data_IF_006933764957
#
_entry.id   IF_006933764957
#
_cell.length_a   1.000
_cell.length_b   1.000
_cell.length_c   1.000
_cell.angle_alpha   90.00
_cell.angle_beta   90.00
_cell.angle_gamma   90.00
#
_symmetry.space_group_name_H-M   'P 1'
#
loop_
_entity.id
_entity.type
_entity.pdbx_description
1 polymer ?
#
# COMPACT_ATOMS: atom_id res chain seq x y z
N UNK A 1 -18.91 9.56 2.67
CA UNK A 1 -17.59 8.53 2.30
C UNK A 1 -17.74 7.31 2.27
N UNK A 2 -17.62 5.84 1.40
CA UNK A 2 -17.83 5.14 1.74
C UNK A 2 -16.53 3.76 2.25
N UNK A 3 -16.12 3.59 3.53
CA UNK A 3 -14.88 3.09 3.81
C UNK A 3 -15.24 1.28 3.80
N UNK A 4 -14.08 0.42 3.17
CA UNK A 4 -14.32 -1.13 2.79
C UNK A 4 -14.07 -1.57 3.89
N UNK A 5 -14.04 -1.96 5.45
CA UNK A 5 -13.97 -1.89 6.23
C UNK A 5 -14.27 -1.30 7.60
N UNK A 6 -15.11 -2.02 8.70
CA UNK A 6 -15.23 -2.33 9.79
C UNK A 6 -14.11 -1.84 11.07
N UNK A 7 -14.33 -1.19 11.97
CA UNK A 7 -12.91 -0.97 13.19
C UNK A 7 -12.74 -2.07 13.64
N UNK A 8 -13.69 -3.05 13.67
CA UNK A 8 -13.09 -4.36 14.45
C UNK A 8 -12.40 -5.16 13.31
N UNK A 9 -12.44 -5.22 12.06
CA UNK A 9 -11.69 -5.63 10.93
C UNK A 9 -10.22 -4.73 10.94
N UNK A 10 -10.62 -3.64 10.58
CA UNK A 10 -9.29 -2.90 11.09
C UNK A 10 -7.90 -3.31 11.88
N UNK A 11 -8.54 -3.23 13.18
CA UNK A 11 -7.82 -3.56 14.56
C UNK A 11 -7.11 -5.29 14.46
N UNK A 12 -8.04 -6.26 13.75
CA UNK A 12 -7.95 -7.06 13.42
C UNK A 12 -6.64 -7.45 12.81
N UNK A 13 -7.02 -6.49 11.45
CA UNK A 13 -5.53 -6.49 10.51
C UNK A 13 -4.70 -5.91 11.12
N UNK A 14 -4.54 -4.78 11.50
CA UNK A 14 -3.25 -4.28 12.41
C UNK A 14 -2.48 -5.38 13.45
N UNK A 15 -3.19 -6.36 14.33
CA UNK A 15 -2.72 -7.13 15.06
C UNK A 15 -2.10 -8.27 13.98
N UNK A 16 -2.64 -8.83 13.25
CA UNK A 16 -2.32 -9.65 12.27
C UNK A 16 -1.00 -9.74 11.50
N UNK A 17 -1.20 -8.27 10.76
CA UNK A 17 -0.04 -8.00 9.88
C UNK A 17 1.32 -7.83 10.41
N UNK A 18 1.76 -7.79 11.73
CA UNK A 18 2.32 -7.76 12.43
C UNK A 18 2.88 -9.36 12.87
N UNK A 19 2.35 -9.83 12.57
CA UNK A 19 2.48 -11.89 13.35
C UNK A 19 3.81 -12.19 12.43
N UNK A 20 4.35 -13.15 12.86
CA UNK A 20 5.33 -14.14 11.76
C UNK A 20 5.08 -15.56 11.72
N UNK A 21 3.52 -15.32 12.17
CA UNK A 21 3.07 -16.69 11.73
C UNK A 21 2.30 -16.45 11.01
N UNK A 22 2.81 -17.11 9.60
CA UNK A 22 2.05 -17.52 8.13
C UNK A 22 0.28 -17.55 8.24
N UNK A 23 -0.21 -18.17 9.30
CA UNK A 23 -1.39 -18.46 9.33
C UNK A 23 -2.12 -16.71 9.93
N UNK A 24 -1.63 -16.17 10.88
CA UNK A 24 -2.05 -14.96 11.16
C UNK A 24 -2.09 -14.34 10.00
N UNK A 25 -1.26 -14.13 9.07
CA UNK A 25 -0.56 -13.46 7.61
C UNK A 25 -2.15 -13.80 6.60
N UNK A 26 -2.00 -15.08 6.86
CA UNK A 26 -3.28 -15.74 5.68
C UNK A 26 -4.69 -14.87 6.29
N UNK A 27 -5.37 -15.01 7.39
CA UNK A 27 -6.28 -14.81 7.95
C UNK A 27 -6.08 -12.83 7.65
N UNK A 28 -4.81 -12.30 7.56
CA UNK A 28 -4.76 -10.90 7.15
C UNK A 28 -5.19 -10.35 5.65
N UNK A 29 -4.87 -11.34 4.94
CA UNK A 29 -4.75 -11.35 3.29
C UNK A 29 -6.27 -11.48 3.24
N UNK A 30 -7.15 -12.75 3.95
CA UNK A 30 -8.38 -12.96 3.81
C UNK A 30 -9.23 -11.66 4.01
N UNK A 31 -9.31 -11.01 4.99
CA UNK A 31 -9.80 -9.88 5.73
C UNK A 31 -9.90 -8.43 4.33
N UNK A 32 -8.20 -8.59 4.01
CA UNK A 32 -8.20 -7.31 3.01
C UNK A 32 -8.97 -8.21 1.54
N UNK A 33 -8.62 -9.13 0.98
CA UNK A 33 -9.42 -9.80 -0.08
C UNK A 33 -11.10 -9.41 0.09
N UNK A 34 -11.42 -9.27 1.49
CA UNK A 34 -13.09 -8.94 1.45
C UNK A 34 -12.94 -7.64 1.37
N UNK A 35 -11.97 -7.09 2.28
CA UNK A 35 -12.31 -5.45 1.69
C UNK A 35 -12.33 -4.91 -0.11
N UNK A 36 -11.48 -5.40 -0.51
CA UNK A 36 -11.34 -5.51 -2.01
C UNK A 36 -12.95 -5.93 -3.17
N UNK A 37 -13.36 -7.21 -2.21
CA UNK A 37 -14.89 -7.34 -2.75
C UNK A 37 -15.84 -6.50 -2.78
N UNK A 38 -15.75 -5.54 -1.60
CA UNK A 38 -17.30 -5.14 -0.88
C UNK A 38 -16.56 -3.61 -1.97
N UNK A 39 -15.04 -3.15 -2.41
CA UNK A 39 -15.11 -1.59 -3.10
C UNK A 39 -14.48 -1.67 -4.45
N UNK A 40 -14.43 -3.00 -5.00
CA UNK A 40 -13.68 -3.50 -6.00
C UNK A 40 -12.14 -2.32 -6.12
N UNK A 41 -12.63 -1.42 -7.61
CA UNK A 41 -11.34 -0.74 -7.77
C UNK A 41 -11.04 0.72 -6.93
N UNK A 42 -12.46 0.89 -5.90
CA UNK A 42 -12.49 1.90 -4.97
C UNK A 42 -11.55 1.91 -3.93
N UNK A 43 -10.94 0.28 -3.58
CA UNK A 43 -10.34 0.03 -2.77
C UNK A 43 -8.75 1.28 -2.70
N UNK A 44 -8.74 1.83 -1.37
CA UNK A 44 -7.33 2.37 -0.86
C UNK A 44 -6.21 1.47 -1.25
N UNK A 45 -5.27 1.99 -2.06
CA UNK A 45 -4.03 1.64 -2.94
C UNK A 45 -3.28 1.25 -1.63
N UNK A 46 -2.99 1.67 -0.38
CA UNK A 46 -2.29 0.74 0.94
C UNK A 46 -2.98 -0.08 1.11
N UNK A 47 -4.30 -0.72 1.01
CA UNK A 47 -4.78 -2.04 1.15
C UNK A 47 -4.18 -2.81 0.05
N UNK A 48 -4.16 -2.44 -1.04
CA UNK A 48 -4.00 -2.76 -2.07
C UNK A 48 -2.49 -3.51 -2.05
N UNK A 49 -1.44 -2.62 -1.84
CA UNK A 49 -0.12 -2.91 -1.72
C UNK A 49 0.19 -3.97 -0.18
N UNK A 50 -0.36 -3.37 0.53
CA UNK A 50 -0.29 -4.48 1.94
C UNK A 50 -0.77 -6.10 1.59
N UNK A 51 -1.48 -6.18 0.75
CA UNK A 51 -1.76 -7.19 0.29
C UNK A 51 -1.26 -8.37 -0.19
N UNK A 52 -0.58 -7.52 -1.35
CA UNK A 52 0.76 -7.68 -2.30
C UNK A 52 2.21 -8.24 -1.46
N UNK A 53 1.89 -7.09 -0.45
CA UNK A 53 3.11 -7.49 0.36
C UNK A 53 3.12 -9.33 1.16
N UNK A 54 1.60 -9.13 1.78
CA UNK A 54 1.82 -9.71 2.15
C UNK A 54 1.85 -11.26 1.76
N UNK A 55 0.88 -11.65 0.22
CA UNK A 55 1.31 -12.78 0.32
C UNK A 55 2.78 -12.56 -0.99
N UNK A 56 3.40 -11.92 -1.06
CA UNK A 56 4.71 -11.76 -1.08
C UNK A 56 5.67 -12.54 -0.10
N UNK A 57 5.51 -11.85 0.95
CA UNK A 57 6.01 -12.54 2.36
C UNK A 57 5.16 -14.00 2.92
N UNK A 58 4.47 -14.38 2.76
CA UNK A 58 3.65 -15.60 2.69
C UNK A 58 4.39 -16.70 1.95
N UNK A 59 4.31 -16.68 0.56
CA UNK A 59 5.54 -17.16 -0.27
C UNK A 59 6.47 -17.34 -0.56
N UNK A 60 7.33 -16.40 0.45
CA UNK A 60 8.85 -16.49 0.51
C UNK A 60 9.22 -17.34 1.53
N UNK A 61 8.69 -17.53 2.78
CA UNK A 61 8.44 -18.06 3.91
C UNK A 61 7.85 -19.76 3.47
N UNK A 62 7.79 -19.69 2.53
CA UNK A 62 7.40 -21.27 1.69
C UNK A 62 8.06 -22.02 0.53
N UNK A 63 9.24 -20.75 0.22
CA UNK A 63 9.97 -21.13 -1.03
C UNK A 63 11.24 -21.89 -0.83
N UNK A 64 11.49 -22.68 -1.31
CA UNK A 64 12.96 -23.32 -1.23
C UNK A 64 13.81 -23.17 -2.34
N UNK A 65 14.76 -22.56 -2.11
CA UNK A 65 15.76 -22.15 -3.04
C UNK A 65 16.28 -22.82 -4.38
N UNK A 66 16.06 -23.95 -3.96
CA UNK A 66 16.04 -24.97 -5.01
C UNK A 66 14.88 -24.78 -6.27
N UNK A 67 14.05 -24.46 -5.73
CA UNK A 67 12.79 -24.53 -6.84
C UNK A 67 13.19 -23.12 -7.55
N UNK A 68 13.13 -23.21 -8.62
CA UNK A 68 14.01 -21.82 -9.91
C UNK A 68 12.36 -21.14 -9.77
N UNK A 69 11.24 -21.83 -9.92
CA UNK A 69 9.85 -21.07 -10.67
C UNK A 69 9.23 -20.71 -9.67
N UNK A 70 9.70 -21.22 -8.29
CA UNK A 70 9.08 -20.72 -7.00
C UNK A 70 9.75 -19.37 -6.80
N UNK A 71 11.68 -19.06 -6.89
CA UNK A 71 11.95 -18.09 -6.59
C UNK A 71 11.53 -17.17 -7.56
N UNK A 72 11.33 -17.26 -9.45
CA UNK A 72 10.72 -16.23 -10.18
C UNK A 72 9.76 -15.87 -9.70
N UNK A 73 8.85 -16.69 -9.30
CA UNK A 73 7.41 -15.95 -8.51
C UNK A 73 7.32 -15.27 -7.88
N UNK A 74 7.87 -15.32 -7.05
CA UNK A 74 8.53 -14.56 -5.46
C UNK A 74 8.80 -12.96 -6.24
N UNK A 75 9.80 -13.36 -6.98
CA UNK A 75 10.49 -12.23 -7.80
C UNK A 75 9.46 -11.06 -8.37
N UNK A 76 8.35 -11.80 -9.14
CA UNK A 76 7.48 -11.16 -9.54
C UNK A 76 6.44 -10.42 -8.81
N UNK A 77 6.19 -11.38 -7.54
CA UNK A 77 4.99 -10.47 -6.69
C UNK A 77 5.50 -9.25 -5.93
N UNK A 78 6.88 -9.48 -5.42
CA UNK A 78 7.44 -7.85 -5.07
C UNK A 78 8.09 -7.19 -6.00
N UNK A 79 7.73 -7.55 -7.12
CA UNK A 79 8.08 -6.27 -8.20
C UNK A 79 6.41 -6.16 -8.57
N UNK A 80 5.49 -6.55 -8.61
CA UNK A 80 4.15 -5.91 -8.78
C UNK A 80 3.67 -5.14 -7.39
N UNK A 81 3.90 -5.71 -6.30
CA UNK A 81 3.99 -4.46 -5.00
C UNK A 81 4.58 -3.01 -5.21
N UNK A 82 6.36 -3.22 -5.47
CA UNK A 82 7.41 -1.87 -5.75
C UNK A 82 6.28 -1.25 -6.95
N UNK A 83 6.33 -2.08 -7.91
CA UNK A 83 5.18 -0.71 -8.96
C UNK A 83 4.42 -0.22 -8.32
N UNK A 84 3.43 -0.82 -7.78
CA UNK A 84 2.35 -0.10 -7.23
C UNK A 84 2.47 0.63 -6.57
N UNK A 85 3.72 0.99 -5.33
CA UNK A 85 4.10 1.84 -4.78
C UNK A 85 4.52 2.84 -5.21
N UNK A 86 5.41 2.51 -6.33
CA UNK A 86 5.71 3.74 -6.85
C UNK A 86 4.85 4.67 -7.61
N UNK A 87 4.11 3.47 -8.32
CA UNK A 87 2.84 4.41 -9.31
C UNK A 87 1.84 5.71 -8.21
N UNK A 88 1.63 5.09 -6.73
CA UNK A 88 0.81 5.53 -5.75
C UNK A 88 1.32 6.52 -6.02
N UNK A 89 2.70 6.70 -5.14
CA UNK A 89 3.91 8.02 -5.25
C UNK A 89 3.64 9.25 -6.17
N UNK A 90 3.93 8.47 -7.31
CA UNK A 90 3.53 9.24 -8.61
C UNK A 90 2.40 10.17 -8.80
N UNK A 91 1.31 9.39 -8.57
CA UNK A 91 -0.01 9.79 -8.51
C UNK A 91 -0.30 10.78 -7.29
N UNK A 92 0.05 10.62 -6.19
CA UNK A 92 -0.30 11.62 -5.20
C UNK A 92 0.79 12.78 -5.40
N UNK A 93 2.07 12.86 -5.87
CA UNK A 93 2.60 13.43 -6.07
C UNK A 93 2.59 14.75 -7.54
N UNK A 94 1.64 13.92 -8.77
CA UNK A 94 0.98 14.74 -9.16
C UNK A 94 -0.07 15.33 -9.04
N UNK A 95 -0.68 14.77 -8.15
CA UNK A 95 -1.86 15.80 -8.13
C UNK A 95 -1.67 17.13 -7.11
N UNK A 96 -0.44 17.43 -7.09
CA UNK A 96 0.20 18.58 -6.52
C UNK A 96 0.39 19.81 -7.10
N UNK A 97 0.77 19.24 -8.64
CA UNK A 97 1.33 19.97 -9.90
C UNK A 97 0.52 19.91 -11.11
N UNK A 98 0.44 20.79 -11.80
CA UNK A 98 -0.77 20.68 -12.90
C UNK A 98 0.91 20.39 -13.88
N UNK A 99 0.23 19.37 -14.86
CA UNK A 99 1.04 18.25 -15.63
C UNK A 99 2.22 18.78 -16.28
N UNK A 100 3.36 19.20 -15.82
CA UNK A 100 4.55 19.63 -17.00
C UNK A 100 4.96 18.09 -17.51
N UNK A 101 4.20 17.92 -18.73
CA UNK A 101 5.07 17.29 -19.55
C UNK A 101 6.27 16.20 -19.34
N UNK A 102 6.10 14.98 -19.21
CA UNK A 102 7.12 14.14 -18.70
C UNK A 102 7.95 13.53 -19.66
N UNK A 103 8.74 14.71 -20.81
CA UNK A 103 9.79 13.72 -21.24
C UNK A 103 10.65 15.30 -21.63
N UNK A 104 11.74 14.78 -20.49
CA UNK A 104 13.04 15.61 -20.71
C UNK A 104 13.74 14.94 -19.48
N UNK A 105 15.07 14.72 -19.87
CA UNK A 105 16.33 14.61 -19.06
C UNK A 105 16.33 13.35 -18.11
N UNK A 106 16.62 12.54 -18.93
CA UNK A 106 17.87 11.43 -18.65
C UNK A 106 19.03 12.18 -18.23
N UNK A 107 19.05 12.87 -16.98
CA UNK A 107 20.80 13.37 -16.63
C UNK A 107 20.56 13.82 -15.15
N UNK A 108 21.52 13.93 -13.83
CA UNK A 108 21.87 14.00 -13.01
C UNK A 108 20.82 14.12 -11.94
N UNK A 109 21.23 12.84 -10.85
CA UNK A 109 21.29 12.83 -9.52
C UNK A 109 21.23 14.24 -9.07
N UNK A 110 19.81 14.62 -8.32
CA UNK A 110 19.71 15.02 -6.61
C UNK A 110 18.73 15.25 -6.47
N UNK A 111 18.25 14.16 -5.30
CA UNK A 111 16.61 14.95 -5.09
C UNK A 111 16.90 13.61 -3.73
N UNK A 112 17.97 12.73 -3.36
CA UNK A 112 17.60 12.35 -2.27
C UNK A 112 17.68 13.07 -0.39
N UNK A 113 16.05 13.76 -0.88
CA UNK A 113 16.02 14.23 0.23
C UNK A 113 13.83 14.66 0.78
N UNK A 114 13.83 13.64 1.07
CA UNK A 114 12.34 13.83 1.32
C UNK A 114 12.81 11.62 2.96
N UNK A 115 13.64 11.85 3.47
CA UNK A 115 12.83 12.42 4.97
C UNK A 115 12.03 11.33 5.33
N UNK A 116 12.68 10.55 6.28
CA UNK A 116 12.28 9.10 6.69
C UNK A 116 11.30 9.44 7.94
N UNK A 117 10.38 9.22 6.93
CA UNK A 117 8.81 9.47 7.80
C UNK A 117 8.20 8.34 8.22
N UNK A 118 7.95 7.67 8.75
CA UNK A 118 7.69 5.87 9.34
C UNK A 118 5.89 5.61 8.97
N UNK A 119 5.43 5.22 8.16
CA UNK A 119 4.46 5.09 7.64
C UNK A 119 3.22 5.42 8.41
N UNK A 120 3.19 5.18 9.35
CA UNK A 120 2.63 5.95 10.51
C UNK A 120 2.18 7.17 10.82
N UNK A 121 3.28 7.98 10.03
CA UNK A 121 2.54 9.83 9.61
C UNK A 121 2.09 9.38 8.83
N UNK A 122 1.93 8.72 7.29
CA UNK A 122 1.36 9.20 6.16
C UNK A 122 0.24 8.31 6.50
N UNK A 123 -0.75 7.67 7.57
CA UNK A 123 -1.54 7.41 7.66
C UNK A 123 -2.24 7.78 8.88
N UNK A 124 -1.64 8.76 9.60
CA UNK A 124 -2.08 9.80 10.62
C UNK A 124 -2.17 11.01 9.91
N UNK A 125 -1.88 11.43 8.98
CA UNK A 125 -2.11 12.40 8.70
C UNK A 125 -3.13 12.74 7.35
N UNK A 126 -3.12 11.95 6.84
CA UNK A 126 -4.52 11.25 5.80
C UNK A 126 -6.06 10.97 6.55
N UNK A 127 -5.67 10.73 8.00
CA UNK A 127 -6.68 10.73 9.06
C UNK A 127 -7.08 12.19 9.45
N UNK A 128 -5.97 12.91 9.60
CA UNK A 128 -5.99 14.26 10.08
C UNK A 128 -6.35 15.00 8.89
N UNK A 129 -5.94 15.12 7.42
CA UNK A 129 -6.17 16.26 6.45
C UNK A 129 -7.95 16.09 6.42
N UNK A 130 -8.23 14.27 6.32
CA UNK A 130 -9.83 14.40 6.30
C UNK A 130 -10.89 14.87 7.76
N UNK A 131 -10.00 15.34 8.57
CA UNK A 131 -10.94 15.68 9.56
C UNK A 131 -11.16 17.29 9.58
N UNK A 132 -9.61 17.72 9.37
CA UNK A 132 -9.84 19.27 8.46
C UNK A 132 -10.63 19.68 7.89
N UNK A 133 -11.16 19.28 7.10
CA UNK A 133 -12.18 19.09 5.82
C UNK A 133 -13.46 19.46 6.60
N UNK A 134 -13.82 19.47 7.98
CA UNK A 134 -14.85 19.66 8.86
C UNK A 134 -14.92 21.56 8.95
N UNK A 135 -14.58 22.20 8.57
CA UNK A 135 -14.76 23.54 9.48
C UNK A 135 -14.13 24.34 8.55
N UNK A 136 -14.34 24.44 7.06
CA UNK A 136 -15.42 25.09 5.87
C UNK A 136 -16.82 25.16 5.64
N UNK A 137 -17.49 25.33 6.57
CA UNK A 137 -19.06 25.67 6.08
C UNK A 137 -19.20 27.49 6.04
N UNK A 138 -19.63 27.97 4.98
CA UNK A 138 -20.10 28.96 4.66
C UNK A 138 -20.43 28.95 3.58
N UNK A 139 -21.99 28.91 2.59
CA UNK A 139 -22.51 30.06 2.88
C UNK A 139 -22.93 30.15 1.36
#
# INVERSE_FOLDING_TARGET
>A
MRVAFTKSEWLAVTVLYRSEQVDDLRRAVAILHTWRARMGNSLHVAAEMSELLLAAFIADKGTHANDWLAVFNLRLLYSAAVIRFVNYVNEMCQRKRPAKIMFSGLQSASALQCGGDTFRELCERDVSTQATRKNYVCS
#
